data_IF_502429486543
#
_entry.id   IF_502429486543
#
_cell.length_a   1.000
_cell.length_b   1.000
_cell.length_c   1.000
_cell.angle_alpha   90.00
_cell.angle_beta   90.00
_cell.angle_gamma   90.00
#
_symmetry.space_group_name_H-M   'P 1'
#
loop_
_entity.id
_entity.type
_entity.pdbx_description
1 polymer ?
#
# COMPACT_ATOMS: atom_id res chain seq x y z
N UNK A 1 16.32 -5.27 -61.85
CA UNK A 1 15.51 -6.23 -60.90
C UNK A 1 15.76 -7.21 -60.08
N UNK A 2 16.39 -7.49 -58.62
CA UNK A 2 16.60 -8.28 -58.05
C UNK A 2 16.49 -8.34 -56.62
N UNK A 3 15.64 -9.18 -55.65
CA UNK A 3 15.35 -9.02 -54.71
C UNK A 3 16.38 -9.88 -53.74
N UNK A 4 16.64 -8.36 -52.39
CA UNK A 4 17.97 -9.21 -51.80
C UNK A 4 17.08 -9.68 -50.35
N UNK A 5 17.64 -10.88 -49.91
CA UNK A 5 17.11 -11.85 -49.08
C UNK A 5 17.51 -11.35 -47.61
N UNK A 6 16.43 -11.78 -47.20
CA UNK A 6 16.34 -11.25 -45.64
C UNK A 6 17.50 -12.31 -44.79
N UNK A 7 18.34 -11.78 -44.09
CA UNK A 7 19.01 -12.47 -42.95
C UNK A 7 18.35 -12.53 -41.36
N UNK A 8 17.70 -13.07 -41.04
CA UNK A 8 17.07 -13.08 -39.47
C UNK A 8 18.15 -13.62 -38.50
N UNK A 9 18.41 -12.21 -38.13
CA UNK A 9 19.62 -12.33 -37.26
C UNK A 9 18.91 -12.68 -35.87
N UNK A 10 19.50 -13.59 -35.40
CA UNK A 10 18.73 -14.01 -33.71
C UNK A 10 20.02 -13.59 -33.23
N UNK A 11 19.77 -12.48 -32.46
CA UNK A 11 20.86 -11.62 -31.48
C UNK A 11 20.21 -11.75 -30.77
N UNK A 12 20.57 -11.95 -29.48
CA UNK A 12 20.37 -11.86 -27.93
C UNK A 12 20.76 -10.64 -27.46
N UNK A 13 20.31 -9.90 -27.01
CA UNK A 13 20.77 -8.70 -25.62
C UNK A 13 19.85 -8.82 -24.89
N UNK A 14 20.26 -9.24 -23.75
CA UNK A 14 19.93 -9.51 -22.29
C UNK A 14 19.34 -7.77 -21.57
N UNK A 15 18.24 -7.26 -21.63
CA UNK A 15 18.21 -6.18 -20.38
C UNK A 15 17.37 -6.73 -19.16
N UNK A 16 18.81 -7.49 -18.67
CA UNK A 16 18.26 -7.31 -16.92
C UNK A 16 18.60 -6.44 -16.08
N UNK A 17 17.53 -5.34 -16.34
CA UNK A 17 17.21 -4.54 -15.09
C UNK A 17 17.40 -4.96 -14.63
N UNK A 18 18.34 -4.22 -13.52
CA UNK A 18 19.07 -4.62 -12.62
C UNK A 18 18.17 -3.99 -11.53
N UNK A 19 17.06 -3.81 -10.73
CA UNK A 19 16.58 -3.51 -9.57
C UNK A 19 16.95 -4.73 -8.84
N UNK A 20 17.78 -4.51 -7.95
CA UNK A 20 18.15 -5.36 -6.64
C UNK A 20 17.64 -5.40 -5.59
N UNK A 21 16.58 -6.20 -5.88
CA UNK A 21 15.83 -6.56 -5.00
C UNK A 21 16.58 -7.59 -3.70
N UNK A 22 16.89 -6.36 -2.58
CA UNK A 22 17.60 -6.94 -1.31
C UNK A 22 16.75 -7.74 -0.73
N UNK A 23 17.22 -9.25 -0.75
CA UNK A 23 16.32 -10.38 0.14
C UNK A 23 16.09 -9.55 1.26
N UNK A 24 15.45 -8.96 1.46
CA UNK A 24 14.99 -8.23 3.15
C UNK A 24 14.84 -9.74 3.98
N UNK A 25 15.81 -9.95 4.53
CA UNK A 25 15.92 -11.64 5.43
C UNK A 25 14.65 -10.91 6.52
N UNK A 26 13.23 -11.63 6.42
CA UNK A 26 11.83 -10.69 7.01
C UNK A 26 12.40 -11.81 8.09
N UNK A 27 12.56 -11.37 9.01
CA UNK A 27 12.85 -11.51 10.40
C UNK A 27 11.40 -12.41 10.93
N UNK A 28 11.71 -13.71 11.44
CA UNK A 28 10.43 -14.70 12.03
C UNK A 28 9.54 -13.38 12.75
N UNK A 29 8.56 -13.06 12.62
CA UNK A 29 7.85 -12.16 13.19
C UNK A 29 7.77 -11.87 15.00
N UNK A 30 8.33 -11.80 15.70
CA UNK A 30 8.00 -11.06 16.70
C UNK A 30 6.97 -9.77 16.50
N UNK A 31 5.84 -9.86 17.28
CA UNK A 31 4.89 -9.05 17.03
C UNK A 31 5.03 -8.18 18.34
N UNK A 32 5.90 -8.16 18.95
CA UNK A 32 6.26 -7.30 19.74
C UNK A 32 6.90 -5.77 19.09
N UNK A 33 5.56 -4.86 18.58
CA UNK A 33 6.11 -3.81 18.17
C UNK A 33 6.97 -3.06 18.94
N UNK A 34 8.15 -1.95 18.89
CA UNK A 34 8.42 -1.29 19.76
C UNK A 34 8.95 0.34 18.92
N UNK A 35 8.54 0.92 19.81
CA UNK A 35 9.14 2.46 19.41
C UNK A 35 10.11 2.67 18.32
N UNK A 36 9.86 3.19 17.53
CA UNK A 36 10.74 2.93 16.10
C UNK A 36 10.64 1.68 15.19
N UNK A 37 10.06 1.06 15.38
CA UNK A 37 9.78 -0.30 14.58
C UNK A 37 9.22 0.30 12.97
N UNK A 38 9.81 -0.10 12.12
CA UNK A 38 8.96 0.38 10.56
C UNK A 38 8.68 -0.90 9.96
N UNK A 39 7.29 -0.52 9.09
CA UNK A 39 6.23 -1.68 8.79
C UNK A 39 5.97 -1.13 7.52
N UNK A 40 6.22 -1.96 6.67
CA UNK A 40 5.57 -1.72 5.26
C UNK A 40 4.26 -2.45 4.94
N UNK A 41 3.39 -2.10 4.57
CA UNK A 41 1.71 -2.11 4.89
C UNK A 41 1.52 -2.37 2.80
N UNK A 42 1.39 -3.25 1.96
CA UNK A 42 1.31 -3.15 0.45
C UNK A 42 0.32 -4.11 0.07
N UNK A 43 -0.73 -3.72 -1.19
CA UNK A 43 -1.74 -4.69 -1.47
C UNK A 43 -1.22 -5.34 -1.89
N UNK A 44 -1.80 -6.52 -2.34
CA UNK A 44 -1.42 -8.25 -2.91
C UNK A 44 -2.67 -7.88 -3.85
N UNK A 45 -3.80 -7.74 -3.79
CA UNK A 45 -5.41 -7.25 -4.99
C UNK A 45 -5.87 -6.53 -4.11
N UNK A 46 -6.13 -6.07 -4.58
CA UNK A 46 -7.39 -4.61 -4.53
C UNK A 46 -8.24 -4.42 -6.20
N UNK A 47 -9.26 -3.71 -5.25
CA UNK A 47 -10.48 -2.63 -6.41
C UNK A 47 -11.26 -1.71 -5.25
N UNK A 48 -11.28 -0.86 -5.57
CA UNK A 48 -12.00 0.33 -5.56
C UNK A 48 -13.66 0.37 -6.33
N UNK A 49 -14.55 0.69 -5.60
CA UNK A 49 -15.84 1.15 -5.97
C UNK A 49 -16.38 2.53 -5.79
N UNK A 50 -17.31 2.45 -6.70
CA UNK A 50 -18.05 4.18 -6.38
C UNK A 50 -19.53 4.17 -7.08
N UNK A 51 -20.46 5.04 -6.85
CA UNK A 51 -21.03 5.31 -7.68
C UNK A 51 -21.00 6.37 -8.38
N UNK A 52 -21.12 6.68 -9.61
CA UNK A 52 -20.92 7.32 -10.91
C UNK A 52 -22.12 7.75 -11.79
N UNK A 53 -22.57 9.27 -11.66
CA UNK A 53 -23.42 9.29 -11.98
C UNK A 53 -24.91 7.87 -12.62
N UNK A 54 -25.05 7.89 -11.03
CA UNK A 54 -25.71 6.33 -10.90
C UNK A 54 -25.35 4.85 -11.47
N UNK A 55 -24.29 5.04 -12.04
CA UNK A 55 -24.04 3.66 -12.36
C UNK A 55 -22.86 2.98 -11.38
N UNK A 56 -22.98 1.87 -10.86
CA UNK A 56 -21.84 0.88 -9.97
C UNK A 56 -20.76 0.70 -11.04
N UNK A 57 -19.50 1.79 -10.71
CA UNK A 57 -18.12 1.73 -11.46
C UNK A 57 -17.11 0.55 -10.26
N UNK A 58 -16.50 -0.16 -11.09
CA UNK A 58 -15.29 -1.27 -9.90
C UNK A 58 -14.08 -1.28 -10.63
N UNK A 59 -13.10 -0.63 -10.21
CA UNK A 59 -11.62 -0.64 -10.68
C UNK A 59 -11.01 -1.09 -9.89
N UNK A 60 -9.09 -1.14 -10.71
CA UNK A 60 -8.54 -1.77 -9.19
C UNK A 60 -7.78 -1.00 -8.53
N UNK A 61 -7.29 -1.01 -7.82
CA UNK A 61 -6.94 -0.69 -6.30
C UNK A 61 -5.67 -1.15 -5.92
N UNK A 62 -5.16 -0.18 -5.49
CA UNK A 62 -3.63 -0.72 -4.50
C UNK A 62 -3.41 0.48 -3.88
N UNK A 63 -2.66 -0.16 -2.32
CA UNK A 63 -2.48 0.94 -1.51
C UNK A 63 -0.96 0.24 -1.00
N UNK A 64 0.08 1.28 -1.12
CA UNK A 64 1.14 1.42 -0.40
C UNK A 64 1.44 2.22 0.72
N UNK A 65 1.88 1.76 2.35
CA UNK A 65 2.08 2.63 3.66
C UNK A 65 3.21 1.95 4.45
N UNK A 66 4.41 3.05 3.97
CA UNK A 66 4.96 2.81 5.57
C UNK A 66 4.63 3.69 7.03
N UNK A 67 5.15 2.87 7.63
CA UNK A 67 4.70 3.02 9.20
C UNK A 67 5.51 2.78 10.19
N UNK A 68 5.84 4.05 11.05
CA UNK A 68 6.53 4.14 11.77
C UNK A 68 6.11 4.41 12.99
N UNK A 69 6.18 2.87 14.07
CA UNK A 69 5.83 2.93 15.40
C UNK A 69 6.09 4.26 16.58
N UNK A 70 5.13 5.17 16.91
CA UNK A 70 5.80 6.06 17.46
C UNK A 70 5.47 5.69 18.97
N UNK A 71 4.23 4.88 19.51
CA UNK A 71 4.13 4.66 21.15
C UNK A 71 3.35 3.18 21.18
N UNK A 72 3.91 2.29 21.88
CA UNK A 72 3.47 1.05 22.56
C UNK A 72 3.10 1.28 23.61
N UNK A 73 1.65 0.65 23.59
CA UNK A 73 1.28 0.31 25.28
C UNK A 73 0.75 -1.68 25.78
N UNK A 74 0.11 -1.77 26.31
CA UNK A 74 -0.58 -2.73 26.55
C UNK A 74 -1.62 -3.46 25.15
N UNK A 75 -2.08 -2.82 25.02
CA UNK A 75 -3.11 -3.38 23.81
C UNK A 75 -3.19 -2.23 22.84
N UNK A 76 -2.56 -1.01 22.53
CA UNK A 76 -2.35 -0.19 21.58
C UNK A 76 -0.95 0.13 21.15
N UNK A 77 -0.93 0.11 19.72
CA UNK A 77 0.29 0.70 18.87
C UNK A 77 -0.23 1.84 18.04
N UNK A 78 0.60 3.08 18.73
CA UNK A 78 0.49 4.08 17.47
C UNK A 78 1.91 4.18 16.84
N UNK A 79 1.54 4.52 15.27
CA UNK A 79 2.24 5.41 14.38
C UNK A 79 1.36 5.77 13.52
N UNK A 80 2.69 6.75 12.83
CA UNK A 80 2.92 7.96 12.07
C UNK A 80 3.04 6.92 10.66
N UNK A 81 2.40 7.90 9.59
CA UNK A 81 2.81 6.67 7.89
C UNK A 81 3.68 8.00 7.55
N UNK A 82 4.76 8.08 7.20
CA UNK A 82 5.57 8.56 6.97
C UNK A 82 6.13 8.46 5.43
N UNK A 83 5.58 7.46 4.33
CA UNK A 83 5.58 8.16 3.01
C UNK A 83 4.36 6.64 2.66
N UNK A 84 3.78 6.85 1.59
CA UNK A 84 2.51 6.51 0.98
C UNK A 84 2.11 6.64 -0.58
N UNK A 85 1.69 5.68 -0.94
CA UNK A 85 0.58 6.18 -1.97
C UNK A 85 -0.89 5.05 -2.16
N UNK A 86 -1.86 5.76 -2.62
CA UNK A 86 -2.86 5.08 -3.28
C UNK A 86 -3.24 5.28 -4.23
N UNK A 87 -3.70 4.25 -5.23
CA UNK A 87 -3.46 3.69 -6.68
C UNK A 87 -4.92 3.57 -6.61
N UNK A 88 -6.34 3.98 -7.74
CA UNK A 88 -7.38 3.95 -7.83
C UNK A 88 -6.94 4.23 -9.49
N UNK A 89 -7.83 3.20 -10.52
CA UNK A 89 -7.67 3.28 -11.48
C UNK A 89 -6.82 3.71 -12.60
N UNK A 90 -5.19 3.22 -11.92
CA UNK A 90 -4.10 4.20 -12.80
C UNK A 90 -3.32 5.74 -12.52
N UNK A 91 -4.73 6.53 -11.85
CA UNK A 91 -4.31 7.33 -10.81
C UNK A 91 -3.24 7.37 -9.60
N UNK A 92 -2.16 7.72 -9.07
CA UNK A 92 -1.71 8.02 -8.23
C UNK A 92 -1.81 8.76 -7.62
N UNK A 93 -2.33 8.95 -6.20
CA UNK A 93 -1.99 9.75 -5.22
C UNK A 93 -1.01 9.76 -4.22
N UNK A 94 0.05 10.48 -3.79
CA UNK A 94 0.91 10.59 -2.79
C UNK A 94 0.31 10.78 -1.07
N UNK A 95 0.65 10.71 -0.25
CA UNK A 95 0.91 10.50 0.99
C UNK A 95 1.71 11.24 0.86
N UNK A 96 1.42 12.38 1.68
CA UNK A 96 2.56 13.42 2.50
C UNK A 96 2.81 13.11 3.69
N UNK A 97 3.75 13.59 4.32
CA UNK A 97 4.19 13.54 6.09
C UNK A 97 3.63 14.61 6.67
N UNK A 98 2.87 15.11 7.29
CA UNK A 98 2.31 15.74 8.31
C UNK A 98 1.27 15.95 9.30
N UNK A 99 0.18 14.76 9.03
CA UNK A 99 -0.73 14.71 10.07
C UNK A 99 -1.22 13.21 10.23
N UNK A 100 -0.65 11.99 9.13
CA UNK A 100 -1.03 10.86 9.12
C UNK A 100 -0.92 9.99 10.18
N UNK A 101 -2.01 9.36 11.02
CA UNK A 101 -2.01 8.96 11.86
C UNK A 101 -2.56 7.31 12.32
N UNK A 102 -2.42 6.25 12.84
CA UNK A 102 -2.86 5.64 12.83
C UNK A 102 -2.85 4.73 14.22
N UNK A 103 -3.50 3.82 14.37
CA UNK A 103 -3.80 2.85 15.64
C UNK A 103 -3.97 1.20 14.79
N UNK A 104 -2.98 0.63 15.85
CA UNK A 104 -3.55 -0.79 16.18
C UNK A 104 -4.01 -1.26 16.93
N UNK A 105 -4.83 -1.92 17.45
CA UNK A 105 -5.52 -2.76 18.72
C UNK A 105 -5.12 -4.33 19.04
N UNK A 106 -4.57 -4.74 19.35
CA UNK A 106 -3.56 -5.65 19.76
C UNK A 106 -4.84 -7.04 19.65
N UNK A 107 -5.50 -6.16 20.73
CA UNK A 107 -6.91 -7.54 21.05
C UNK A 107 -7.85 -7.63 19.78
N UNK A 108 -7.94 -6.72 19.11
CA UNK A 108 -8.85 -6.92 18.18
C UNK A 108 -8.15 -7.33 16.84
N UNK A 109 -6.36 -7.05 16.90
CA UNK A 109 -5.78 -7.38 15.34
C UNK A 109 -5.98 -6.59 14.55
N UNK A 110 -6.41 -5.07 14.51
CA UNK A 110 -7.28 -3.99 13.84
C UNK A 110 -6.39 -3.21 13.54
N UNK A 111 -6.14 -2.43 12.46
CA UNK A 111 -5.91 -0.89 12.34
C UNK A 111 -6.32 0.28 12.09
N UNK A 112 -6.42 1.09 12.30
CA UNK A 112 -7.10 2.38 11.58
C UNK A 112 -6.27 3.33 10.88
N UNK A 113 -5.84 3.62 9.57
CA UNK A 113 -5.25 4.62 8.99
C UNK A 113 -5.73 5.94 8.67
N UNK A 114 -5.35 6.95 8.48
CA UNK A 114 -5.73 8.30 8.11
C UNK A 114 -4.80 9.24 8.07
N UNK A 115 -5.37 10.22 6.84
CA UNK A 115 -4.49 10.88 6.41
C UNK A 115 -4.73 11.98 5.08
N UNK A 116 -3.98 12.61 4.80
CA UNK A 116 -4.06 13.48 3.61
C UNK A 116 -3.08 13.31 2.48
N UNK A 117 -3.16 13.35 1.68
CA UNK A 117 -2.39 13.34 0.59
C UNK A 117 -2.55 14.05 -0.72
N UNK A 118 -1.72 14.20 -1.97
CA UNK A 118 -2.48 14.98 -3.32
C UNK A 118 -2.22 13.86 -4.44
N UNK A 119 -3.25 14.40 -5.67
CA UNK A 119 -3.42 13.84 -6.96
C UNK A 119 -2.09 14.11 -7.27
N UNK A 120 -1.91 14.02 -9.05
CA UNK A 120 -1.10 14.45 -9.60
C UNK A 120 -0.90 16.06 -9.70
N UNK A 121 -2.10 16.67 -9.58
CA UNK A 121 -2.24 17.84 -10.04
C UNK A 121 -1.94 18.56 -8.80
N UNK A 122 -1.34 17.91 -7.23
CA UNK A 122 -1.32 19.07 -6.24
C UNK A 122 -2.63 18.84 -5.76
N UNK A 123 -3.66 18.57 -6.02
CA UNK A 123 -4.96 18.55 -5.47
C UNK A 123 -5.17 17.82 -4.01
N UNK A 124 -5.88 18.22 -3.03
CA UNK A 124 -5.65 17.62 -1.47
C UNK A 124 -6.66 16.30 -2.10
N UNK A 125 -6.49 15.29 -1.57
CA UNK A 125 -7.58 14.38 -0.98
C UNK A 125 -7.32 13.80 0.38
N UNK A 126 -8.64 12.95 0.97
CA UNK A 126 -8.77 12.61 2.36
C UNK A 126 -8.78 11.14 2.03
N UNK A 127 -7.90 10.19 3.07
CA UNK A 127 -8.38 8.77 3.38
C UNK A 127 -8.84 8.40 4.38
N UNK A 128 -9.56 7.32 5.15
CA UNK A 128 -9.23 6.52 6.14
C UNK A 128 -9.46 4.93 5.83
N UNK A 129 -9.13 4.07 6.17
CA UNK A 129 -8.73 3.12 5.68
C UNK A 129 -8.53 2.18 7.63
N UNK A 130 -9.25 1.04 7.24
CA UNK A 130 -9.22 -0.08 8.28
C UNK A 130 -8.96 -1.12 7.52
N UNK A 131 -7.98 -1.93 8.63
CA UNK A 131 -7.57 -3.50 8.12
C UNK A 131 -7.80 -4.29 9.46
N UNK A 132 -7.39 -5.40 9.67
CA UNK A 132 -7.89 -6.45 10.16
C UNK A 132 -7.16 -7.54 9.80
N UNK A 133 -5.87 -8.14 10.90
CA UNK A 133 -5.26 -9.41 10.71
C UNK A 133 -6.08 -10.44 10.37
N UNK A 134 -5.50 -10.89 9.52
CA UNK A 134 -6.39 -12.65 8.96
C UNK A 134 -5.16 -14.03 9.15
N UNK A 135 -3.89 -13.47 8.95
CA UNK A 135 -3.12 -15.17 8.35
C UNK A 135 -1.74 -14.76 8.67
N UNK A 136 -0.77 -15.11 9.53
CA UNK A 136 0.52 -15.38 8.91
C UNK A 136 1.45 -15.41 7.93
N UNK A 137 1.73 -15.17 7.23
CA UNK A 137 2.90 -15.32 6.31
C UNK A 137 4.41 -15.78 6.79
N UNK A 138 5.23 -16.22 6.07
CA UNK A 138 6.51 -16.42 6.13
C UNK A 138 7.44 -14.72 5.86
N UNK A 139 6.97 -13.37 5.21
CA UNK A 139 7.21 -12.39 5.51
C UNK A 139 6.40 -11.17 5.74
N UNK A 140 5.31 -11.56 6.92
CA UNK A 140 4.75 -10.64 7.52
C UNK A 140 3.29 -11.47 7.96
N UNK A 141 2.40 -10.46 8.05
CA UNK A 141 0.70 -10.32 8.64
C UNK A 141 0.01 -9.78 7.11
N UNK A 142 -0.91 -10.94 6.50
CA UNK A 142 -1.77 -10.98 5.40
C UNK A 142 -2.98 -10.35 6.51
N UNK A 143 -4.21 -9.51 5.98
CA UNK A 143 -4.71 -8.28 6.63
C UNK A 143 -5.66 -8.27 5.18
N UNK A 144 -6.94 -7.99 5.63
CA UNK A 144 -8.05 -7.67 5.26
C UNK A 144 -8.09 -6.08 5.46
N UNK A 145 -8.22 -5.57 4.40
CA UNK A 145 -8.32 -3.79 4.86
C UNK A 145 -9.59 -2.72 3.75
N UNK A 146 -10.33 -2.23 4.49
CA UNK A 146 -11.29 -1.85 3.59
C UNK A 146 -11.48 -0.21 3.80
N UNK A 147 -11.98 0.61 3.60
CA UNK A 147 -12.01 2.40 3.64
C UNK A 147 -12.65 3.19 2.75
N UNK A 148 -12.44 4.48 3.06
CA UNK A 148 -13.33 5.25 2.32
C UNK A 148 -11.89 6.23 1.42
N UNK A 149 -11.81 6.47 0.40
CA UNK A 149 -11.06 7.56 -0.36
C UNK A 149 -11.90 8.85 -1.32
N UNK A 150 -11.80 10.02 -0.37
CA UNK A 150 -12.54 11.08 -1.19
C UNK A 150 -11.39 11.53 -2.59
N UNK A 151 -11.62 11.71 -3.88
CA UNK A 151 -11.54 12.18 -5.13
C UNK A 151 -11.20 13.52 -5.01
N UNK A 152 -10.78 14.09 -5.81
CA UNK A 152 -10.35 15.75 -6.23
C UNK A 152 -11.49 16.40 -7.10
N UNK A 153 -12.24 14.86 -7.96
CA UNK A 153 -13.70 15.63 -8.50
C UNK A 153 -15.23 14.78 -7.66
N UNK A 154 -14.67 14.58 -6.45
CA UNK A 154 -16.04 14.60 -5.22
C UNK A 154 -16.45 13.07 -5.37
N UNK A 155 -15.83 12.19 -6.27
CA UNK A 155 -16.17 10.40 -6.09
C UNK A 155 -15.77 10.46 -4.74
N UNK A 156 -16.42 9.56 -3.95
CA UNK A 156 -16.56 8.92 -2.55
C UNK A 156 -15.90 7.44 -3.05
N UNK A 157 -14.51 6.79 -3.31
CA UNK A 157 -14.24 5.57 -3.38
C UNK A 157 -14.04 4.50 -2.29
N UNK A 158 -14.90 3.18 -2.58
CA UNK A 158 -14.98 2.13 -1.08
C UNK A 158 -13.95 1.78 -2.03
N UNK A 159 -13.07 1.36 -0.66
CA UNK A 159 -11.31 0.33 -1.12
C UNK A 159 -11.71 -1.21 -0.43
N UNK A 160 -11.74 -1.81 -1.28
CA UNK A 160 -11.42 -3.46 -0.48
C UNK A 160 -10.47 -4.37 -1.12
N UNK A 161 -9.31 -4.81 -0.33
CA UNK A 161 -8.03 -4.94 -0.48
C UNK A 161 -7.59 -6.00 0.16
N UNK A 162 -7.00 -6.68 -0.39
CA UNK A 162 -6.37 -7.74 0.49
C UNK A 162 -4.67 -7.61 0.62
N UNK A 163 -4.14 -7.04 1.88
CA UNK A 163 -2.64 -6.52 2.22
C UNK A 163 -1.79 -7.41 3.06
N UNK A 164 -0.29 -7.27 2.91
CA UNK A 164 0.73 -7.81 3.35
C UNK A 164 1.42 -6.60 4.43
N UNK A 165 1.71 -6.57 5.99
CA UNK A 165 2.13 -5.86 6.57
C UNK A 165 3.19 -6.75 6.76
N UNK A 166 4.77 -6.12 6.52
CA UNK A 166 5.99 -6.68 6.62
C UNK A 166 6.88 -5.46 7.50
N UNK A 167 7.64 -6.15 8.37
CA UNK A 167 8.80 -5.14 9.23
C UNK A 167 9.87 -4.90 8.45
N UNK A 168 10.29 -3.68 7.88
CA UNK A 168 11.16 -3.79 7.36
C UNK A 168 12.54 -3.02 7.94
N UNK A 169 12.77 -2.46 9.30
CA UNK A 169 13.65 -2.13 10.08
C UNK A 169 13.06 -2.36 11.66
N UNK A 170 13.74 -2.31 12.73
CA UNK A 170 13.52 -2.41 14.05
C UNK A 170 14.70 -2.14 14.72
N UNK A 171 14.72 -1.22 16.30
CA UNK A 171 15.55 -1.18 16.84
C UNK A 171 16.30 -2.34 17.43
#
# INVERSE_FOLDING_TARGET
MTVKKVFVGLGLLTLVLAAGVVPLLAMPPTLDASVGDVYLVMTIKGYAKAMINGEPVRVRASVQLTALVTEVHEDLVAFRITEGSIVINGTRYIIEEDWERGIYNKRTKSATYEGWGVDPQGRRVYFILHSVDKRRSWSGVIMRMTGGFKDPNGVNWELELKTLRSKLSGS
#
